data_IF_024123342182
#
_entry.id   IF_024123342182
#
_cell.length_a   1.000
_cell.length_b   1.000
_cell.length_c   1.000
_cell.angle_alpha   90.00
_cell.angle_beta   90.00
_cell.angle_gamma   90.00
#
_symmetry.space_group_name_H-M   'P 1'
#
loop_
_entity.id
_entity.type
_entity.pdbx_description
1 polymer ?
#
# COMPACT_ATOMS: atom_id res chain seq x y z
N UNK A 1 1.07 12.75 0.29
CA UNK A 1 1.17 13.32 1.88
C UNK A 1 -0.23 12.90 2.38
N UNK A 2 -1.61 13.62 1.89
CA UNK A 2 -2.46 12.96 2.62
C UNK A 2 -3.14 11.32 3.05
N UNK A 3 -3.03 10.15 2.10
CA UNK A 3 -2.30 9.11 2.48
C UNK A 3 -1.45 8.37 3.22
N UNK A 4 -0.41 8.82 3.17
CA UNK A 4 0.98 8.54 4.24
C UNK A 4 0.24 9.30 5.77
N UNK A 5 -0.38 10.39 5.84
CA UNK A 5 -0.76 11.29 7.15
C UNK A 5 -2.12 10.27 7.59
N UNK A 6 -2.87 9.32 6.90
CA UNK A 6 -4.12 8.58 7.26
C UNK A 6 -3.72 7.40 7.44
N UNK A 7 -2.75 6.93 7.12
CA UNK A 7 -2.00 5.63 7.33
C UNK A 7 -1.11 5.72 8.90
N UNK A 8 -0.50 7.57 9.11
CA UNK A 8 -0.03 7.35 10.53
C UNK A 8 -0.63 7.60 11.52
N UNK A 9 -2.24 8.68 11.02
CA UNK A 9 -3.03 8.58 11.96
C UNK A 9 -3.89 8.17 12.72
N UNK A 10 -4.46 6.87 11.89
CA UNK A 10 -5.47 5.73 12.71
C UNK A 10 -5.86 5.37 11.69
N UNK A 11 -6.53 5.25 10.23
CA UNK A 11 -6.67 4.66 9.94
C UNK A 11 -7.07 3.18 9.32
N UNK A 12 -5.50 2.78 9.12
CA UNK A 12 -4.63 1.05 9.29
C UNK A 12 -4.56 1.26 11.28
N UNK A 13 -5.16 1.60 11.53
CA UNK A 13 -5.62 1.20 13.45
C UNK A 13 -6.16 -0.41 13.67
N UNK A 14 -5.43 -1.44 13.59
CA UNK A 14 -6.31 -2.65 14.05
C UNK A 14 -7.11 -2.75 15.33
N UNK A 15 -7.11 -1.43 15.97
CA UNK A 15 -8.45 -1.30 17.07
C UNK A 15 -9.32 -0.74 16.82
N UNK A 16 -9.71 -0.15 15.78
CA UNK A 16 -10.73 0.28 14.97
C UNK A 16 -11.08 0.04 13.55
N UNK A 17 -11.19 -1.49 13.28
CA UNK A 17 -12.03 -1.75 12.29
C UNK A 17 -12.98 -1.57 11.54
N UNK A 18 -14.13 -1.15 12.29
CA UNK A 18 -15.23 -0.49 12.17
C UNK A 18 -15.21 0.24 11.40
N UNK A 19 -14.00 1.20 11.42
CA UNK A 19 -13.77 2.80 10.57
C UNK A 19 -13.56 3.00 9.73
N UNK A 20 -13.27 1.20 8.85
CA UNK A 20 -13.33 1.15 7.68
C UNK A 20 -14.77 1.39 6.75
N UNK A 21 -15.36 2.26 6.45
CA UNK A 21 -16.34 2.55 5.69
C UNK A 21 -16.88 1.52 5.12
N UNK A 22 -17.97 1.02 5.11
CA UNK A 22 -18.53 -0.38 4.31
C UNK A 22 -20.17 -0.46 4.32
N UNK A 23 -20.84 0.91 4.56
CA UNK A 23 -22.15 1.25 4.59
C UNK A 23 -22.45 1.14 3.22
N UNK A 24 -21.71 0.59 2.25
CA UNK A 24 -22.26 -0.22 0.67
C UNK A 24 -22.65 -1.61 1.01
N UNK A 25 -22.09 -2.15 2.14
CA UNK A 25 -22.36 -3.51 2.19
C UNK A 25 -23.02 -3.97 3.27
N UNK A 26 -24.02 -3.12 3.48
CA UNK A 26 -24.79 -3.25 4.69
C UNK A 26 -26.26 -3.95 4.02
N UNK A 27 -26.40 -3.89 2.84
CA UNK A 27 -27.07 -4.54 2.22
C UNK A 27 -26.80 -6.43 1.57
N UNK A 28 -25.31 -6.20 1.90
CA UNK A 28 -25.06 -7.28 0.62
C UNK A 28 -24.87 -9.23 1.65
N UNK A 29 -25.45 -9.81 1.13
CA UNK A 29 -25.23 -11.27 1.26
C UNK A 29 -23.76 -11.73 2.02
N UNK A 30 -22.80 -11.26 1.56
CA UNK A 30 -22.16 -11.63 2.44
C UNK A 30 -21.56 -10.48 3.22
N UNK A 31 -22.09 -9.45 3.90
CA UNK A 31 -22.01 -8.72 5.05
C UNK A 31 -21.05 -9.20 6.25
N UNK A 32 -22.34 -10.51 6.70
CA UNK A 32 -22.29 -11.90 7.74
C UNK A 32 -20.49 -12.26 8.21
N UNK A 33 -20.00 -12.74 7.03
CA UNK A 33 -18.65 -13.40 6.83
C UNK A 33 -17.69 -12.38 6.96
N UNK A 34 -18.01 -10.86 6.89
CA UNK A 34 -17.19 -9.94 6.83
C UNK A 34 -16.97 -9.53 8.21
N UNK A 35 -18.10 -9.36 8.87
CA UNK A 35 -18.28 -9.24 10.49
C UNK A 35 -17.50 -10.29 11.31
N UNK A 36 -17.92 -11.74 10.97
CA UNK A 36 -17.36 -12.32 11.16
C UNK A 36 -15.92 -12.60 11.81
N UNK A 37 -15.35 -11.96 10.34
CA UNK A 37 -13.86 -11.81 10.71
C UNK A 37 -12.99 -10.30 11.43
N UNK A 38 -14.04 -9.34 11.21
CA UNK A 38 -13.49 -8.43 12.14
C UNK A 38 -13.85 -8.62 13.37
N UNK A 39 -14.94 -9.32 14.25
CA UNK A 39 -15.01 -9.80 15.42
C UNK A 39 -13.87 -10.59 15.90
N UNK A 40 -13.45 -11.59 14.61
CA UNK A 40 -12.15 -12.35 15.60
C UNK A 40 -10.73 -11.69 15.29
N UNK A 41 -10.91 -10.36 14.51
CA UNK A 41 -9.10 -9.57 14.63
C UNK A 41 -9.40 -9.22 15.78
N UNK A 42 -10.70 -8.29 15.89
CA UNK A 42 -11.00 -7.56 17.34
C UNK A 42 -10.77 -8.40 18.96
N UNK A 43 -10.79 -9.46 18.61
CA UNK A 43 -10.77 -10.45 19.98
C UNK A 43 -9.18 -11.13 19.81
N UNK A 44 -8.67 -11.10 18.92
CA UNK A 44 -7.39 -11.34 19.09
C UNK A 44 -6.43 -10.50 19.52
N UNK A 45 -6.90 -8.75 18.84
CA UNK A 45 -5.90 -7.78 19.40
C UNK A 45 -6.12 -7.52 20.69
N UNK A 46 -7.74 -7.62 21.48
CA UNK A 46 -7.96 -7.62 22.79
C UNK A 46 -7.14 -8.88 23.64
N UNK A 47 -7.11 -9.86 23.36
CA UNK A 47 -6.07 -10.67 23.84
C UNK A 47 -4.53 -10.55 24.03
N UNK A 48 -4.22 -10.32 22.77
CA UNK A 48 -2.74 -9.84 22.64
C UNK A 48 -2.34 -8.29 23.46
N UNK A 49 -3.39 -7.36 23.75
CA UNK A 49 -3.08 -6.05 24.67
C UNK A 49 -3.51 -6.72 26.00
N UNK A 50 -4.07 -7.67 26.37
CA UNK A 50 -4.20 -8.24 27.64
C UNK A 50 -3.27 -9.52 28.80
N UNK A 51 -2.66 -10.07 27.70
CA UNK A 51 -0.74 -10.14 28.19
C UNK A 51 0.39 -9.78 27.99
N UNK A 52 0.12 -8.94 27.17
CA UNK A 52 1.46 -8.17 26.78
C UNK A 52 1.60 -6.80 28.25
N UNK A 53 3.02 -6.85 28.74
CA UNK A 53 3.55 -6.00 29.37
C UNK A 53 3.38 -4.82 29.01
N UNK A 54 3.61 -4.55 27.87
CA UNK A 54 4.01 -3.07 26.92
C UNK A 54 3.12 -3.03 25.41
N UNK A 55 2.33 -1.73 25.45
CA UNK A 55 1.24 -1.80 24.52
C UNK A 55 2.44 -1.93 23.07
N UNK A 56 1.57 -2.67 22.24
CA UNK A 56 2.05 -3.06 21.01
C UNK A 56 1.77 -1.58 19.92
N UNK A 57 2.97 -1.18 19.84
CA UNK A 57 2.92 0.07 19.50
C UNK A 57 2.77 -0.07 17.81
N UNK A 58 3.11 -1.44 17.17
CA UNK A 58 3.18 -1.94 15.78
C UNK A 58 1.67 -1.88 15.36
N UNK A 59 0.95 -1.80 15.79
CA UNK A 59 -0.62 -2.48 15.36
C UNK A 59 -0.93 -1.24 15.13
N UNK A 60 -0.38 0.03 15.07
CA UNK A 60 -0.82 1.11 14.72
C UNK A 60 -0.52 2.31 13.30
N UNK A 61 0.48 1.39 12.58
CA UNK A 61 0.91 1.70 11.72
C UNK A 61 1.05 0.69 10.94
N UNK A 62 0.27 0.96 9.72
CA UNK A 62 0.57 -0.16 8.35
C UNK A 62 1.68 0.97 7.09
N UNK A 63 2.29 0.09 6.68
CA UNK A 63 3.29 0.42 5.66
C UNK A 63 2.19 0.55 4.34
N UNK A 64 2.72 1.99 4.05
CA UNK A 64 1.72 2.33 2.49
C UNK A 64 2.43 2.48 1.54
N UNK A 65 2.43 1.83 0.31
CA UNK A 65 3.08 2.39 -0.70
C UNK A 65 2.22 2.55 -1.86
N UNK A 66 2.81 2.61 -2.88
CA UNK A 66 1.67 3.55 -4.26
C UNK A 66 2.32 2.91 -5.18
N UNK A 67 1.52 2.36 -6.33
CA UNK A 67 2.23 1.99 -7.66
C UNK A 67 1.06 2.60 -8.99
N UNK A 68 1.74 3.13 -10.23
CA UNK A 68 1.14 3.17 -11.40
C UNK A 68 1.75 2.23 -12.13
N UNK A 69 1.01 2.38 -13.19
CA UNK A 69 1.30 1.87 -14.81
C UNK A 69 2.28 2.80 -15.20
N UNK A 70 3.68 2.44 -15.74
CA UNK A 70 4.76 3.60 -16.25
C UNK A 70 4.36 3.57 -17.57
N UNK A 71 3.23 4.00 -18.42
CA UNK A 71 2.79 4.18 -19.19
C UNK A 71 3.23 5.77 -20.04
N UNK A 72 3.39 6.74 -19.99
CA UNK A 72 3.96 7.87 -20.03
C UNK A 72 5.26 8.29 -19.55
N UNK A 73 6.22 7.91 -20.54
CA UNK A 73 7.87 7.59 -20.20
C UNK A 73 8.46 9.07 -20.06
N UNK A 74 7.31 10.48 -20.69
CA UNK A 74 8.06 11.63 -20.44
C UNK A 74 7.51 11.75 -19.30
N UNK A 75 6.67 11.27 -18.67
CA UNK A 75 6.55 11.64 -17.29
C UNK A 75 7.29 10.79 -16.10
N UNK A 76 7.63 9.47 -16.60
CA UNK A 76 7.93 9.30 -15.54
C UNK A 76 9.47 9.49 -15.80
N UNK A 77 10.52 9.32 -16.76
CA UNK A 77 11.42 9.73 -16.94
C UNK A 77 11.82 10.98 -16.05
N UNK A 78 10.84 11.94 -16.54
CA UNK A 78 11.50 13.16 -15.44
C UNK A 78 11.26 13.16 -14.00
N UNK A 79 10.53 12.26 -13.16
CA UNK A 79 10.41 11.41 -12.10
C UNK A 79 11.70 11.13 -11.77
N UNK A 80 12.45 10.23 -12.85
CA UNK A 80 13.79 9.38 -12.36
C UNK A 80 15.13 10.03 -11.50
N UNK A 81 15.24 9.74 -10.93
CA UNK A 81 16.62 10.45 -10.43
C UNK A 81 17.52 9.46 -9.27
N UNK A 82 19.10 9.66 -9.04
CA UNK A 82 19.71 9.15 -8.42
C UNK A 82 19.15 9.47 -6.68
N UNK A 83 19.37 8.19 -5.47
CA UNK A 83 19.17 8.76 -4.62
C UNK A 83 20.17 8.72 -3.18
N UNK A 84 20.20 9.20 -2.88
CA UNK A 84 21.53 9.06 -1.71
C UNK A 84 21.48 7.85 -1.10
N UNK A 85 22.99 7.38 -0.92
CA UNK A 85 23.01 5.84 -0.42
C UNK A 85 22.39 4.63 -0.70
N UNK A 86 21.97 4.74 -2.03
CA UNK A 86 21.82 3.42 -2.98
C UNK A 86 22.08 4.10 -4.35
N UNK A 87 22.94 2.94 -4.90
CA UNK A 87 23.32 3.32 -6.41
C UNK A 87 22.23 2.72 -7.44
N UNK A 88 22.75 3.21 -8.21
CA UNK A 88 21.42 3.02 -9.63
C UNK A 88 20.20 4.07 -9.58
N UNK A 89 19.27 4.11 -10.60
CA UNK A 89 18.62 4.87 -11.07
C UNK A 89 16.58 4.70 -10.40
N UNK A 90 16.23 5.35 -9.45
CA UNK A 90 14.84 5.34 -9.40
C UNK A 90 13.76 5.83 -9.97
N UNK A 91 12.58 5.78 -10.26
CA UNK A 91 11.52 6.45 -10.67
C UNK A 91 10.70 6.51 -9.40
N UNK A 92 11.00 7.68 -9.06
CA UNK A 92 10.42 8.39 -7.64
C UNK A 92 8.86 9.42 -7.49
N UNK A 93 8.46 8.74 -9.24
CA UNK A 93 6.94 8.64 -9.04
C UNK A 93 5.97 7.59 -8.14
N UNK A 94 6.33 6.48 -8.04
CA UNK A 94 5.49 5.59 -7.19
C UNK A 94 6.57 4.65 -5.95
N UNK A 95 6.41 3.75 -5.72
CA UNK A 95 7.32 2.90 -4.96
C UNK A 95 7.06 1.72 -5.57
N UNK A 96 6.41 1.29 -6.40
CA UNK A 96 6.22 -0.09 -7.62
C UNK A 96 5.64 0.43 -8.69
N UNK A 97 6.08 0.35 -9.78
CA UNK A 97 5.87 0.17 -11.36
C UNK A 97 5.91 -0.50 -11.70
N UNK A 98 4.26 -0.71 -12.85
CA UNK A 98 4.41 -2.06 -14.05
C UNK A 98 4.37 -1.22 -15.05
N UNK A 99 4.81 -2.41 -15.83
CA UNK A 99 4.44 -2.81 -17.42
C UNK A 99 3.01 -3.06 -17.99
N UNK A 100 2.33 -2.14 -18.90
CA UNK A 100 1.03 -2.62 -19.02
C UNK A 100 1.27 -3.83 -20.30
N UNK A 101 0.07 -4.70 -20.75
CA UNK A 101 0.00 -5.70 -21.36
C UNK A 101 0.71 -5.41 -23.07
N UNK A 102 -0.16 -3.84 -23.23
CA UNK A 102 0.09 -3.47 -24.06
C UNK A 102 1.36 -2.63 -24.33
N UNK A 103 2.30 -2.70 -23.45
CA UNK A 103 3.68 -2.05 -23.62
C UNK A 103 4.45 -2.75 -23.64
N UNK A 104 4.63 -4.08 -23.08
CA UNK A 104 5.77 -4.89 -22.57
C UNK A 104 6.28 -5.94 -24.12
N UNK A 105 6.50 -5.01 -25.35
CA UNK A 105 7.48 -5.40 -26.27
C UNK A 105 8.95 -5.72 -25.90
N UNK A 106 9.88 -6.75 -25.89
CA UNK A 106 10.86 -6.44 -25.22
C UNK A 106 11.77 -5.71 -26.13
N UNK A 107 11.65 -5.29 -27.25
CA UNK A 107 12.60 -4.54 -27.53
C UNK A 107 12.20 -2.75 -27.79
N UNK A 108 11.06 -2.98 -26.98
CA UNK A 108 10.24 -1.57 -26.74
C UNK A 108 10.95 -0.64 -25.61
N UNK A 109 10.49 0.43 -26.04
CA UNK A 109 10.91 1.82 -25.07
C UNK A 109 10.55 1.57 -23.33
N UNK A 110 9.41 1.27 -23.39
CA UNK A 110 9.19 1.14 -21.73
C UNK A 110 10.10 -0.66 -21.47
N UNK A 111 10.13 -1.29 -21.61
CA UNK A 111 10.87 -2.60 -21.56
C UNK A 111 12.65 -2.04 -20.88
N UNK A 112 13.06 -1.03 -22.20
CA UNK A 112 14.11 -0.38 -22.10
C UNK A 112 14.55 0.62 -20.89
N UNK A 113 13.38 1.07 -20.57
CA UNK A 113 13.59 2.23 -19.39
C UNK A 113 13.48 1.33 -17.88
N UNK A 114 12.61 0.47 -18.10
CA UNK A 114 12.33 -0.52 -16.89
C UNK A 114 13.87 -1.50 -16.70
N UNK A 115 14.75 -1.47 -17.59
CA UNK A 115 15.71 -2.07 -17.39
C UNK A 115 16.80 -1.45 -16.82
N UNK A 116 16.77 0.02 -16.78
CA UNK A 116 17.36 0.63 -16.16
C UNK A 116 17.06 1.40 -14.84
N UNK A 117 16.13 1.26 -14.47
CA UNK A 117 15.20 1.63 -13.23
C UNK A 117 15.20 0.41 -11.74
N UNK A 118 15.45 0.71 -10.37
CA UNK A 118 15.64 0.15 -9.57
C UNK A 118 14.67 0.11 -8.24
N UNK A 119 13.67 0.55 -8.75
CA UNK A 119 12.02 0.47 -7.76
C UNK A 119 11.77 -0.88 -7.24
#
# INVERSE_FOLDING_TARGET
>A
NFLRALADEGFADLRHPEQWEMDFMLNNEYYKEYEAMVDSITKAVRFMESISPSRVTNLQKADFYTSHEALNLFYDAAQTRQVPRKAGFFNLSAHMVWLGNRTRDLDGAHVEYFRGIQN
#
